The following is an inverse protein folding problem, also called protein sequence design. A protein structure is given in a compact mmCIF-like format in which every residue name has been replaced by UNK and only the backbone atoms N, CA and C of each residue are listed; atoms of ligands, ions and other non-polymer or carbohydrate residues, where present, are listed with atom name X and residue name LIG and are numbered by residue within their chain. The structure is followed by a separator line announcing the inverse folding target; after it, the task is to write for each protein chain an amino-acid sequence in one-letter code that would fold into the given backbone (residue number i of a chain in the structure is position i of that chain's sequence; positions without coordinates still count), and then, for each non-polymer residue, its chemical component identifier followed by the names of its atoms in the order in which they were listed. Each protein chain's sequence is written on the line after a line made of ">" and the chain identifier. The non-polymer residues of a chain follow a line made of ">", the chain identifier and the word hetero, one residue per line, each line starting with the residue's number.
data_IF_191740745815
#
_entry.id   IF_191740745815
#
_cell.length_a   1.000
_cell.length_b   1.000
_cell.length_c   1.000
_cell.angle_alpha   90.00
_cell.angle_beta   90.00
_cell.angle_gamma   90.00
#
_symmetry.space_group_name_H-M   'P 1'
#
loop_
_entity.id
_entity.type
_entity.pdbx_description
1 polymer ?
#
# COMPACT_ATOMS: atom_id res chain seq x y z
N UNK A 1 -1.51 -31.50 -20.07
CA UNK A 1 -1.48 -30.55 -18.52
C UNK A 1 -0.58 -29.63 -18.76
N UNK A 2 -1.51 -28.24 -18.79
CA UNK A 2 -1.58 -27.05 -18.97
C UNK A 2 -1.05 -26.35 -17.86
N UNK A 3 0.23 -25.43 -18.50
CA UNK A 3 0.55 -24.14 -18.51
C UNK A 3 1.57 -23.06 -18.64
N UNK A 4 1.07 -22.26 -19.35
CA UNK A 4 0.77 -21.05 -18.92
C UNK A 4 1.74 -20.19 -18.38
N UNK A 5 1.74 -19.02 -19.55
CA UNK A 5 2.51 -17.71 -19.31
C UNK A 5 2.47 -16.41 -18.49
N UNK A 6 3.06 -15.15 -18.41
CA UNK A 6 2.78 -14.21 -17.66
C UNK A 6 2.89 -13.00 -18.59
N UNK A 7 1.77 -12.21 -18.57
CA UNK A 7 1.29 -10.88 -19.13
C UNK A 7 0.55 -9.68 -18.60
N UNK A 8 0.50 -8.54 -18.51
CA UNK A 8 0.26 -7.74 -17.64
C UNK A 8 -1.06 -6.16 -18.32
N UNK A 9 -1.54 -5.61 -18.19
CA UNK A 9 -1.92 -4.62 -17.18
C UNK A 9 -3.53 -4.13 -16.82
N UNK A 10 -3.12 -2.93 -15.75
CA UNK A 10 -4.27 -2.28 -15.38
C UNK A 10 -4.05 -0.98 -13.70
N UNK A 11 -4.65 0.07 -14.15
CA UNK A 11 -4.65 0.93 -12.88
C UNK A 11 -6.01 1.58 -12.65
N UNK A 12 -6.78 0.84 -11.82
CA UNK A 12 -8.28 1.82 -11.53
C UNK A 12 -8.65 2.81 -11.48
N UNK A 13 -7.33 3.91 -11.51
CA UNK A 13 -7.94 5.29 -11.48
C UNK A 13 -7.36 6.62 -12.39
N UNK A 14 -6.31 6.04 -13.37
CA UNK A 14 -5.59 7.01 -13.99
C UNK A 14 -5.40 7.78 -14.07
N UNK A 15 -4.13 9.09 -13.64
CA UNK A 15 -3.94 10.45 -14.59
C UNK A 15 -2.91 10.89 -14.39
N UNK A 16 -1.43 10.21 -14.42
CA UNK A 16 -0.11 10.73 -15.13
C UNK A 16 0.33 9.46 -14.60
N UNK A 17 1.14 8.80 -15.61
CA UNK A 17 2.34 8.03 -15.73
C UNK A 17 3.14 9.63 -16.12
N UNK A 18 3.76 10.12 -15.18
CA UNK A 18 4.43 11.11 -14.37
C UNK A 18 5.48 11.40 -15.84
N UNK A 19 5.59 12.66 -15.65
CA UNK A 19 6.60 13.09 -17.46
C UNK A 19 7.45 12.88 -18.12
N UNK A 20 8.01 11.74 -17.48
CA UNK A 20 8.90 11.05 -17.47
C UNK A 20 9.10 9.59 -18.32
N UNK A 21 7.75 9.42 -19.19
CA UNK A 21 6.85 8.31 -19.46
C UNK A 21 6.52 8.71 -20.95
N UNK A 22 6.10 10.06 -21.19
CA UNK A 22 5.24 10.39 -22.63
C UNK A 22 6.37 10.72 -23.74
N UNK A 23 7.60 10.86 -23.60
CA UNK A 23 8.49 10.62 -24.82
C UNK A 23 8.48 8.93 -25.57
N UNK A 24 8.46 8.18 -24.21
CA UNK A 24 8.53 6.51 -25.09
C UNK A 24 7.41 6.19 -25.12
N UNK A 25 6.02 7.07 -24.97
CA UNK A 25 4.80 6.07 -25.28
C UNK A 25 4.54 6.89 -26.81
N UNK A 26 4.93 8.24 -27.42
CA UNK A 26 4.61 8.17 -28.63
C UNK A 26 5.35 7.66 -29.78
N UNK A 27 6.45 6.60 -29.39
CA UNK A 27 7.26 5.82 -30.14
C UNK A 27 5.94 4.30 -30.31
N UNK A 28 5.43 3.91 -28.84
CA UNK A 28 4.71 2.45 -28.59
C UNK A 28 3.50 3.22 -29.54
N UNK A 29 3.05 3.82 -29.22
CA UNK A 29 1.32 4.54 -30.16
C UNK A 29 1.47 4.28 -31.59
N UNK A 30 2.53 4.58 -32.06
CA UNK A 30 2.54 4.32 -33.81
C UNK A 30 2.80 2.45 -34.27
N UNK A 31 2.83 1.88 -33.40
CA UNK A 31 3.12 0.15 -33.38
C UNK A 31 2.30 -0.36 -33.41
N UNK A 32 0.83 0.05 -32.63
CA UNK A 32 -0.26 -0.86 -32.38
C UNK A 32 -1.29 -0.04 -32.96
N UNK A 33 -1.64 -0.48 -34.06
CA UNK A 33 -2.79 -0.02 -34.71
C UNK A 33 -4.47 -0.42 -34.22
N UNK A 34 -4.94 0.37 -34.33
CA UNK A 34 -6.90 0.03 -34.03
C UNK A 34 -6.97 -1.63 -33.37
N UNK A 35 -7.59 -1.67 -32.15
CA UNK A 35 -9.13 -1.95 -31.82
C UNK A 35 -8.87 -2.51 -30.41
N UNK A 36 -9.79 -2.12 -29.39
CA UNK A 36 -10.11 -2.32 -28.23
C UNK A 36 -11.19 -3.30 -27.96
N UNK A 37 -10.70 -4.26 -26.70
CA UNK A 37 -11.60 -5.05 -25.76
C UNK A 37 -12.34 -5.14 -24.81
N UNK A 38 -13.24 -5.63 -24.59
CA UNK A 38 -14.41 -5.09 -23.45
C UNK A 38 -14.18 -5.15 -21.94
N UNK A 39 -15.40 -5.08 -21.61
CA UNK A 39 -15.01 -4.12 -19.87
C UNK A 39 -15.00 -5.56 -18.74
N UNK A 40 -13.75 -5.64 -17.98
CA UNK A 40 -13.74 -6.51 -16.83
C UNK A 40 -14.82 -6.38 -15.51
N UNK A 41 -16.07 -6.82 -15.90
CA UNK A 41 -16.77 -7.36 -14.59
C UNK A 41 -17.10 -8.53 -14.19
N UNK A 42 -16.53 -9.30 -14.83
CA UNK A 42 -16.72 -11.01 -14.50
C UNK A 42 -15.51 -11.45 -13.55
N UNK A 43 -14.62 -10.92 -13.46
CA UNK A 43 -13.19 -12.19 -12.83
C UNK A 43 -12.71 -11.60 -11.68
N UNK A 44 -13.12 -12.68 -10.09
CA UNK A 44 -13.18 -12.59 -9.11
C UNK A 44 -11.65 -12.88 -8.04
N UNK A 45 -10.93 -12.68 -9.56
CA UNK A 45 -9.34 -12.53 -9.08
C UNK A 45 -8.33 -12.10 -10.50
N UNK A 46 -7.08 -12.09 -9.65
CA UNK A 46 -6.17 -10.88 -10.58
C UNK A 46 -5.65 -12.16 -11.62
N UNK A 47 -6.11 -13.40 -12.01
CA UNK A 47 -5.59 -14.52 -12.50
C UNK A 47 -5.97 -15.06 -14.23
N UNK A 48 -6.90 -14.18 -14.57
CA UNK A 48 -7.81 -14.31 -15.61
C UNK A 48 -7.88 -13.79 -16.88
N UNK A 49 -6.19 -12.92 -17.07
CA UNK A 49 -6.21 -11.91 -18.31
C UNK A 49 -6.13 -12.64 -19.42
N UNK A 50 -6.48 -12.35 -20.34
CA UNK A 50 -5.97 -13.31 -21.64
C UNK A 50 -4.52 -12.85 -22.77
N UNK A 51 -3.44 -13.01 -22.75
CA UNK A 51 -2.04 -12.83 -23.44
C UNK A 51 -2.17 -12.10 -24.71
N UNK A 52 -1.20 -11.23 -25.04
CA UNK A 52 -0.34 -10.68 -26.53
C UNK A 52 0.65 -10.50 -26.46
N UNK A 53 1.23 -10.32 -27.62
CA UNK A 53 2.86 -10.57 -28.06
C UNK A 53 3.30 -8.97 -28.12
N UNK A 54 4.89 -9.07 -28.25
CA UNK A 54 5.62 -8.04 -28.03
C UNK A 54 6.44 -7.28 -28.78
N UNK A 55 6.96 -6.37 -29.35
CA UNK A 55 8.14 -6.44 -30.09
C UNK A 55 9.49 -6.22 -29.98
N UNK A 56 10.55 -6.28 -30.74
CA UNK A 56 11.74 -6.16 -30.55
C UNK A 56 12.63 -5.57 -30.04
N UNK A 57 12.50 -4.40 -29.26
CA UNK A 57 12.89 -3.26 -28.49
C UNK A 57 12.64 -3.32 -27.13
N UNK A 58 11.90 -4.18 -27.02
CA UNK A 58 11.67 -4.51 -25.21
C UNK A 58 12.71 -4.92 -24.64
N UNK A 59 13.67 -5.40 -25.07
CA UNK A 59 15.16 -5.73 -24.47
C UNK A 59 15.64 -4.34 -23.74
N UNK A 60 15.79 -3.61 -24.89
CA UNK A 60 16.05 -2.13 -23.91
C UNK A 60 15.45 -1.67 -23.01
N UNK A 61 14.05 -1.31 -23.31
CA UNK A 61 13.36 -0.69 -22.42
C UNK A 61 13.37 -1.93 -21.19
N UNK A 62 13.52 -3.10 -20.97
CA UNK A 62 13.51 -3.83 -19.89
C UNK A 62 14.88 -3.74 -19.10
N UNK A 63 16.02 -3.57 -19.57
CA UNK A 63 16.86 -3.01 -18.76
C UNK A 63 17.25 -1.52 -18.28
N UNK A 64 16.20 -1.05 -19.23
CA UNK A 64 15.98 0.40 -18.37
C UNK A 64 15.45 0.80 -17.07
N UNK A 65 14.24 -0.38 -17.62
CA UNK A 65 13.07 0.08 -16.08
C UNK A 65 13.85 -1.29 -14.94
N UNK A 66 14.49 -2.02 -15.30
CA UNK A 66 15.61 -2.90 -14.56
C UNK A 66 16.32 -1.49 -13.36
N UNK A 67 16.49 -0.78 -13.96
CA UNK A 67 17.31 0.61 -13.28
C UNK A 67 16.62 1.45 -12.18
N UNK A 68 14.89 1.23 -12.39
CA UNK A 68 14.74 1.92 -11.84
C UNK A 68 13.08 1.29 -10.85
N UNK A 69 13.07 0.28 -10.74
CA UNK A 69 12.65 -0.67 -9.84
C UNK A 69 11.38 -1.31 -9.98
N UNK A 70 10.76 -0.93 -11.43
CA UNK A 70 9.69 -1.76 -12.26
C UNK A 70 9.63 -2.67 -12.33
N UNK A 71 9.29 -4.17 -12.56
CA UNK A 71 9.23 -5.12 -12.85
C UNK A 71 8.39 -5.95 -13.28
N UNK A 72 8.82 -6.15 -14.93
CA UNK A 72 8.45 -7.17 -15.76
C UNK A 72 8.24 -8.98 -15.04
N UNK A 73 7.12 -9.41 -15.80
CA UNK A 73 7.18 -11.11 -15.43
C UNK A 73 8.53 -11.90 -16.05
N UNK A 74 9.08 -12.70 -15.59
CA UNK A 74 10.18 -13.74 -16.15
C UNK A 74 9.90 -15.03 -15.76
N UNK A 75 10.05 -15.57 -16.21
CA UNK A 75 10.29 -17.46 -15.63
C UNK A 75 11.60 -18.48 -15.46
N UNK A 76 11.44 -19.00 -14.60
CA UNK A 76 12.31 -19.68 -13.74
C UNK A 76 12.03 -21.22 -13.87
N UNK A 77 12.76 -22.53 -14.06
CA UNK A 77 13.11 -23.71 -14.54
C UNK A 77 12.23 -24.72 -13.71
N UNK A 78 12.55 -26.06 -14.14
CA UNK A 78 13.17 -27.12 -15.03
C UNK A 78 13.34 -27.48 -16.08
N UNK A 79 14.45 -27.43 -16.96
CA UNK A 79 14.85 -27.89 -18.42
C UNK A 79 13.36 -28.54 -19.20
N UNK A 80 12.75 -29.54 -18.70
CA UNK A 80 11.83 -29.97 -19.51
C UNK A 80 10.48 -29.27 -19.90
N UNK A 81 10.66 -28.06 -19.21
CA UNK A 81 9.17 -26.92 -19.37
C UNK A 81 10.15 -26.22 -20.99
N UNK A 82 11.68 -25.85 -20.91
CA UNK A 82 11.82 -25.51 -22.18
C UNK A 82 12.14 -26.16 -23.53
N UNK A 83 12.19 -27.41 -22.97
CA UNK A 83 11.95 -28.90 -24.16
C UNK A 83 10.73 -28.67 -24.94
N UNK A 84 10.21 -28.66 -24.20
CA UNK A 84 8.34 -28.51 -24.81
C UNK A 84 8.29 -27.23 -25.17
N UNK A 85 8.73 -26.20 -24.57
CA UNK A 85 8.72 -25.01 -25.33
C UNK A 85 9.29 -24.59 -27.03
N UNK A 86 10.59 -25.49 -27.10
CA UNK A 86 11.17 -25.33 -28.32
C UNK A 86 10.44 -26.40 -29.23
N UNK A 87 9.59 -27.55 -28.85
CA UNK A 87 8.95 -28.87 -29.68
C UNK A 87 7.67 -28.05 -30.19
N UNK A 88 7.01 -27.10 -29.48
CA UNK A 88 5.77 -25.87 -30.06
C UNK A 88 5.89 -24.68 -30.89
N UNK A 89 7.71 -24.58 -31.27
CA UNK A 89 8.23 -23.57 -31.89
C UNK A 89 8.75 -22.19 -31.16
N UNK A 90 9.15 -22.84 -30.31
CA UNK A 90 9.16 -20.84 -29.42
C UNK A 90 11.06 -21.24 -29.88
N UNK A 91 11.30 -19.66 -30.59
CA UNK A 91 12.81 -19.35 -30.61
C UNK A 91 13.24 -18.96 -29.89
N UNK A 92 14.61 -18.96 -29.44
CA UNK A 92 15.79 -17.93 -28.23
C UNK A 92 15.26 -18.65 -27.09
N UNK A 93 14.58 -19.62 -26.55
CA UNK A 93 14.34 -19.52 -24.89
C UNK A 93 15.34 -19.91 -24.39
N UNK A 94 15.44 -19.20 -23.29
CA UNK A 94 17.35 -18.59 -22.39
C UNK A 94 16.64 -18.37 -20.54
N UNK A 95 17.29 -19.65 -20.24
CA UNK A 95 16.98 -20.06 -18.90
C UNK A 95 17.67 -18.81 -17.94
N UNK A 96 16.65 -18.16 -17.53
CA UNK A 96 17.84 -16.51 -16.64
C UNK A 96 18.31 -17.43 -15.14
N UNK A 97 19.45 -16.71 -15.20
CA UNK A 97 19.96 -17.16 -13.50
C UNK A 97 19.59 -17.20 -12.71
N UNK A 98 19.80 -17.75 -11.55
CA UNK A 98 19.44 -17.87 -9.81
C UNK A 98 19.79 -16.04 -9.45
N UNK A 99 18.84 -15.36 -9.22
CA UNK A 99 18.71 -13.89 -8.34
C UNK A 99 19.83 -13.56 -7.70
N UNK A 100 20.97 -14.34 -7.72
CA UNK A 100 22.55 -13.58 -7.01
C UNK A 100 23.41 -13.16 -7.98
N UNK A 101 23.05 -12.91 -9.35
CA UNK A 101 23.71 -12.18 -10.31
C UNK A 101 23.28 -11.11 -10.78
N UNK A 102 22.02 -10.23 -10.54
CA UNK A 102 21.84 -9.08 -11.06
C UNK A 102 21.23 -8.22 -9.74
N UNK A 103 22.34 -7.96 -8.83
CA UNK A 103 22.08 -6.69 -7.94
C UNK A 103 22.32 -5.51 -8.64
N UNK A 104 21.64 -4.20 -9.09
CA UNK A 104 22.41 -3.49 -9.64
C UNK A 104 23.25 -2.97 -9.73
N UNK A 105 24.15 -2.26 -10.13
CA UNK A 105 26.01 -2.45 -9.93
C UNK A 105 25.78 -1.78 -8.68
N UNK A 106 26.20 -2.66 -7.74
CA UNK A 106 27.13 -1.75 -6.43
C UNK A 106 27.06 -0.51 -5.96
N UNK A 107 26.16 -0.01 -5.43
CA UNK A 107 25.46 1.29 -4.42
C UNK A 107 26.60 0.87 -3.43
N UNK A 108 27.86 1.62 -3.55
CA UNK A 108 28.48 1.39 -2.52
C UNK A 108 28.18 2.41 -1.33
N UNK A 109 26.82 2.68 -1.26
CA UNK A 109 26.63 3.16 0.07
C UNK A 109 25.48 2.38 0.83
N UNK A 110 24.52 1.14 -0.18
CA UNK A 110 23.75 0.39 0.55
C UNK A 110 22.74 1.04 -0.07
N UNK A 111 21.53 0.29 0.64
CA UNK A 111 19.91 1.22 0.18
C UNK A 111 19.12 1.52 0.97
N UNK A 112 18.06 2.40 1.20
CA UNK A 112 16.70 2.63 2.24
C UNK A 112 15.87 1.75 1.54
N UNK A 113 15.44 0.88 3.06
CA UNK A 113 14.47 0.04 3.30
C UNK A 113 13.31 0.63 3.52
N UNK A 114 12.47 0.70 2.60
CA UNK A 114 10.64 1.17 2.90
C UNK A 114 10.48 0.62 3.94
N UNK A 115 9.82 0.41 4.61
CA UNK A 115 8.67 -0.67 5.62
C UNK A 115 7.43 -0.41 5.37
N UNK A 116 6.41 0.42 4.47
CA UNK A 116 5.55 1.10 4.51
C UNK A 116 4.57 -0.08 3.69
N UNK A 117 3.24 -0.22 3.78
CA UNK A 117 2.62 -1.31 3.23
C UNK A 117 2.29 -0.61 2.07
N UNK A 118 1.76 -1.35 0.83
CA UNK A 118 1.17 -1.13 -0.67
C UNK A 118 0.33 -0.49 -0.69
N UNK A 119 0.05 0.80 -1.39
CA UNK A 119 1.12 0.90 -2.37
C UNK A 119 2.05 2.08 -1.97
N UNK A 120 1.67 2.08 -0.51
CA UNK A 120 2.74 3.22 0.26
C UNK A 120 4.47 3.83 -0.12
N UNK A 121 4.50 2.23 0.12
CA UNK A 121 6.20 2.43 0.13
C UNK A 121 6.41 2.38 -1.53
N UNK A 122 5.67 2.25 -2.58
CA UNK A 122 5.85 2.60 -4.02
C UNK A 122 6.00 4.18 -3.89
N UNK A 123 4.94 4.72 -3.54
CA UNK A 123 5.23 6.24 -3.08
C UNK A 123 6.23 6.69 -3.03
N UNK A 124 6.81 6.34 -1.82
CA UNK A 124 7.73 6.24 -0.79
C UNK A 124 9.41 6.24 -1.69
N UNK A 125 9.32 5.23 -1.91
CA UNK A 125 10.32 4.91 -3.10
C UNK A 125 10.57 5.57 -4.43
N UNK A 126 9.24 5.99 -5.23
CA UNK A 126 9.68 6.41 -6.11
C UNK A 126 9.71 8.31 -5.62
N UNK A 127 9.58 8.16 -4.66
CA UNK A 127 9.83 9.95 -3.92
C UNK A 127 11.28 10.18 -3.64
N UNK A 128 12.29 8.95 -3.68
CA UNK A 128 13.45 9.13 -2.52
C UNK A 128 14.37 8.81 -4.09
N UNK A 129 13.91 7.92 -4.72
CA UNK A 129 14.66 7.31 -6.24
C UNK A 129 15.09 8.66 -6.99
N UNK A 130 14.03 9.47 -6.90
CA UNK A 130 13.51 10.52 -7.95
C UNK A 130 15.02 11.79 -7.77
N UNK A 131 15.29 12.03 -6.06
CA UNK A 131 16.00 12.47 -5.45
C UNK A 131 17.55 11.73 -5.21
N UNK A 132 17.72 10.31 -6.03
CA UNK A 132 18.95 9.69 -6.40
C UNK A 132 19.46 8.95 -5.13
N UNK A 133 18.23 8.34 -4.28
CA UNK A 133 18.11 7.67 -3.03
C UNK A 133 17.58 6.28 -3.12
N UNK A 134 18.80 5.12 -3.76
CA UNK A 134 18.36 3.97 -3.65
C UNK A 134 17.39 3.20 -2.71
N UNK A 135 16.33 2.70 -2.93
CA UNK A 135 15.61 2.24 -1.93
C UNK A 135 15.29 0.65 -2.42
N UNK A 136 14.57 -0.20 -1.05
CA UNK A 136 14.11 -1.28 -1.59
C UNK A 136 13.12 -1.58 -1.02
N UNK A 137 11.64 -1.91 -1.55
CA UNK A 137 10.54 -1.68 -0.84
C UNK A 137 10.29 -3.11 0.02
N UNK A 138 9.70 -2.94 1.47
CA UNK A 138 9.64 -4.10 2.50
C UNK A 138 8.98 -3.75 3.08
N UNK A 139 7.19 -4.18 2.19
CA UNK A 139 5.88 -3.96 3.38
C UNK A 139 5.67 -5.30 4.32
N UNK A 140 6.04 -4.36 5.80
CA UNK A 140 5.77 -5.24 6.63
C UNK A 140 4.39 -5.70 7.09
N UNK A 141 3.63 -4.74 6.95
CA UNK A 141 2.08 -5.20 7.24
C UNK A 141 1.32 -4.80 6.06
N UNK A 142 0.48 -5.43 6.11
CA UNK A 142 -0.90 -5.30 4.65
C UNK A 142 -2.16 -5.23 5.52
N UNK A 143 -3.11 -4.80 4.59
CA UNK A 143 -4.54 -4.67 5.05
C UNK A 143 -5.34 -5.55 4.46
N UNK A 144 -6.32 -6.33 5.06
CA UNK A 144 -7.25 -7.12 4.63
C UNK A 144 -8.41 -6.47 5.57
N UNK A 145 -9.33 -7.14 4.52
CA UNK A 145 -10.83 -6.90 4.69
C UNK A 145 -11.31 -7.49 6.52
N UNK A 146 -12.10 -6.59 6.95
CA UNK A 146 -12.46 -7.12 8.41
C UNK A 146 -13.60 -7.95 8.42
N UNK A 147 -14.27 -7.26 9.24
CA UNK A 147 -15.34 -8.29 9.49
C UNK A 147 -16.65 -8.05 8.02
N UNK A 148 -17.57 -8.83 8.04
CA UNK A 148 -18.56 -8.59 7.09
C UNK A 148 -19.55 -6.62 7.62
N UNK A 149 -20.37 -6.54 6.54
CA UNK A 149 -21.30 -5.38 7.14
C UNK A 149 -22.23 -6.14 7.84
N UNK A 150 -22.59 -5.39 9.34
CA UNK A 150 -23.95 -5.17 9.96
C UNK A 150 -25.66 -5.56 8.89
N UNK A 151 -25.95 -6.61 9.28
CA UNK A 151 -27.16 -6.94 8.07
C UNK A 151 -27.85 -5.80 8.35
N UNK A 152 -27.71 -5.10 8.92
CA UNK A 152 -29.18 -3.73 9.02
C UNK A 152 -28.77 -2.94 8.20
N UNK A 153 -27.41 -2.75 7.94
CA UNK A 153 -26.71 -1.82 6.62
C UNK A 153 -26.78 -1.69 5.27
N UNK A 154 -26.77 -4.00 5.09
CA UNK A 154 -26.77 -4.01 3.72
C UNK A 154 -28.40 -4.03 3.08
N UNK A 155 -28.98 -4.62 4.09
CA UNK A 155 -30.72 -4.57 4.17
C UNK A 155 -31.47 -3.00 3.71
N UNK A 156 -30.90 -2.21 4.68
CA UNK A 156 -31.86 -0.91 4.47
C UNK A 156 -30.52 0.47 4.80
N UNK A 157 -29.53 0.81 4.28
CA UNK A 157 -28.40 1.34 4.50
C UNK A 157 -29.57 2.68 4.60
N UNK A 158 -30.53 3.35 4.17
CA UNK A 158 -30.96 4.27 4.38
C UNK A 158 -31.90 4.59 5.54
N UNK A 159 -31.70 3.44 6.73
CA UNK A 159 -32.22 3.83 8.17
C UNK A 159 -31.12 4.42 8.63
N UNK A 160 -30.16 4.27 8.39
CA UNK A 160 -28.82 5.11 8.61
C UNK A 160 -28.91 6.42 8.76
N UNK A 161 -28.88 7.39 9.42
CA UNK A 161 -29.10 9.09 9.98
C UNK A 161 -27.54 9.16 9.52
N UNK A 162 -26.28 8.93 9.82
CA UNK A 162 -25.19 9.13 9.92
C UNK A 162 -24.00 7.82 9.42
N UNK A 163 -22.91 8.08 8.48
CA UNK A 163 -21.79 6.76 8.41
C UNK A 163 -20.44 7.70 9.01
N UNK A 164 -19.65 7.29 9.78
CA UNK A 164 -18.77 8.03 10.53
C UNK A 164 -17.64 7.11 9.78
N UNK A 165 -16.39 7.97 9.48
CA UNK A 165 -15.46 7.49 8.91
C UNK A 165 -13.93 7.97 9.88
N UNK A 166 -13.08 6.83 9.73
CA UNK A 166 -11.96 7.31 10.58
C UNK A 166 -10.67 6.91 10.16
N UNK A 167 -10.57 7.20 8.82
CA UNK A 167 -9.36 6.85 7.96
C UNK A 167 -9.58 7.30 6.38
N UNK A 168 -8.95 7.67 5.72
CA UNK A 168 -8.39 7.43 4.20
C UNK A 168 -8.58 5.99 3.66
N UNK A 169 -8.12 5.00 4.24
CA UNK A 169 -8.07 3.80 4.20
C UNK A 169 -9.48 3.20 4.25
N UNK A 170 -10.39 3.29 5.12
CA UNK A 170 -11.84 3.25 5.44
C UNK A 170 -12.73 3.52 4.48
N UNK A 171 -12.50 4.53 3.60
CA UNK A 171 -12.93 5.16 2.57
C UNK A 171 -13.10 4.10 1.79
N UNK A 172 -11.46 3.70 1.77
CA UNK A 172 -11.31 2.98 0.20
C UNK A 172 -12.01 1.42 0.19
N UNK A 173 -11.13 0.72 1.37
CA UNK A 173 -12.34 -0.14 1.56
C UNK A 173 -13.67 -0.48 1.92
N UNK A 174 -14.57 0.78 2.58
CA UNK A 174 -15.91 0.84 2.27
C UNK A 174 -16.41 1.04 0.87
N UNK A 175 -15.80 2.11 -0.10
CA UNK A 175 -15.56 2.06 -1.48
C UNK A 175 -15.70 0.87 -2.01
N UNK A 176 -15.06 0.58 -2.16
CA UNK A 176 -14.40 -1.15 -2.86
C UNK A 176 -15.75 -1.92 -2.03
N UNK A 177 -15.88 -2.02 -1.50
CA UNK A 177 -17.24 -2.85 -0.86
C UNK A 177 -18.58 -2.45 -1.28
N UNK A 178 -18.78 -1.10 -1.38
CA UNK A 178 -19.72 -0.73 -2.16
C UNK A 178 -20.47 -0.84 -3.86
N UNK A 179 -19.06 -0.99 -4.26
CA UNK A 179 -18.79 -1.14 -5.45
C UNK A 179 -19.16 -2.18 -6.10
N UNK A 180 -18.25 -3.23 -5.43
CA UNK A 180 -18.76 -4.30 -5.65
C UNK A 180 -19.89 -5.26 -5.16
N UNK A 181 -21.17 -4.58 -4.72
CA UNK A 181 -22.73 -4.76 -4.24
C UNK A 181 -23.69 -3.84 -5.20
N UNK A 182 -22.49 -3.13 -6.60
CA UNK A 182 -23.40 -2.65 -6.98
C UNK A 182 -24.01 -0.99 -6.37
N UNK A 183 -23.53 -0.73 -5.20
CA UNK A 183 -23.24 0.59 -4.78
C UNK A 183 -22.81 1.95 -4.91
N UNK A 184 -23.57 2.40 -5.86
CA UNK A 184 -22.94 4.11 -6.63
C UNK A 184 -23.09 4.99 -5.30
N UNK A 185 -22.45 6.22 -5.83
CA UNK A 185 -22.76 7.16 -4.21
C UNK A 185 -24.28 7.78 -4.87
N UNK A 186 -25.05 7.43 -5.44
CA UNK A 186 -26.15 7.91 -5.76
C UNK A 186 -27.44 7.10 -4.40
N UNK A 187 -27.03 5.76 -4.32
CA UNK A 187 -27.96 5.34 -3.63
C UNK A 187 -27.42 5.46 -1.98
N UNK A 188 -26.24 6.31 -1.70
CA UNK A 188 -25.54 6.92 -0.59
C UNK A 188 -26.00 8.14 -0.15
N UNK A 189 -26.50 8.57 -1.17
CA UNK A 189 -26.53 10.42 -1.31
C UNK A 189 -27.47 10.64 -0.08
N UNK A 190 -28.10 9.89 0.03
CA UNK A 190 -29.13 10.49 1.74
C UNK A 190 -28.64 10.57 3.04
N UNK A 191 -27.59 9.68 3.28
CA UNK A 191 -27.16 9.23 4.23
C UNK A 191 -25.81 10.97 4.78
N UNK A 192 -26.05 11.03 6.06
CA UNK A 192 -24.99 12.11 6.10
C UNK A 192 -23.38 11.70 6.34
N UNK A 193 -22.43 11.92 6.13
CA UNK A 193 -21.16 11.90 6.69
C UNK A 193 -20.40 12.31 7.34
N UNK A 194 -19.55 11.51 8.42
CA UNK A 194 -18.78 12.06 8.91
C UNK A 194 -17.32 11.42 8.58
N UNK A 195 -15.68 12.58 8.59
CA UNK A 195 -14.89 12.10 8.39
C UNK A 195 -13.92 12.95 9.72
N UNK A 196 -13.01 12.07 10.36
CA UNK A 196 -12.13 12.02 11.32
C UNK A 196 -11.23 13.33 11.00
N UNK A 197 -10.94 13.22 10.03
CA UNK A 197 -10.16 14.84 9.15
C UNK A 197 -9.80 14.89 7.69
N UNK A 198 -9.22 16.07 7.30
CA UNK A 198 -9.74 16.71 6.06
C UNK A 198 -9.25 15.74 4.84
N UNK A 199 -7.97 15.08 5.08
CA UNK A 199 -7.41 13.84 4.50
C UNK A 199 -8.49 12.67 4.05
N UNK A 200 -9.31 12.49 5.29
CA UNK A 200 -10.13 11.42 5.04
C UNK A 200 -11.40 11.94 4.26
N UNK A 201 -11.45 13.26 4.49
CA UNK A 201 -12.83 14.19 3.63
C UNK A 201 -12.20 14.36 2.32
N UNK A 202 -11.18 14.65 1.78
CA UNK A 202 -10.61 14.41 0.17
C UNK A 202 -10.60 13.39 -0.21
N UNK A 203 -10.48 12.16 0.62
CA UNK A 203 -11.16 10.73 -0.15
C UNK A 203 -12.66 10.52 -0.11
N UNK A 204 -13.18 10.82 0.57
CA UNK A 204 -14.76 10.94 0.84
C UNK A 204 -15.49 11.44 -0.80
N UNK A 205 -14.40 12.77 -1.04
CA UNK A 205 -15.16 14.01 -2.27
C UNK A 205 -14.41 13.38 -3.64
N UNK A 206 -13.01 12.51 -3.42
CA UNK A 206 -13.07 11.96 -4.57
C UNK A 206 -13.62 10.71 -5.30
N UNK A 207 -15.08 10.27 -4.34
CA UNK A 207 -15.50 8.95 -4.26
C UNK A 207 -16.74 9.68 -4.42
N UNK A 208 -16.88 11.17 -5.01
CA UNK A 208 -18.23 11.49 -4.93
C UNK A 208 -19.44 11.75 -3.65
N UNK A 209 -18.74 11.79 -2.43
CA UNK A 209 -19.23 12.30 -0.95
C UNK A 209 -18.91 13.15 -0.70
N UNK A 210 -19.57 14.29 -0.01
CA UNK A 210 -19.49 15.32 0.30
C UNK A 210 -19.69 15.22 1.82
N UNK A 211 -18.70 15.07 2.75
CA UNK A 211 -18.97 15.12 4.25
C UNK A 211 -19.77 16.65 4.93
N UNK A 212 -20.40 16.06 5.81
CA UNK A 212 -21.64 16.98 6.74
C UNK A 212 -20.46 17.44 7.64
N UNK A 213 -19.74 16.43 8.27
CA UNK A 213 -18.81 16.89 9.28
C UNK A 213 -17.41 16.70 9.30
N UNK A 214 -16.55 17.64 9.63
CA UNK A 214 -15.45 17.12 9.93
C UNK A 214 -14.66 17.87 10.58
N UNK A 215 -14.22 17.85 12.26
CA UNK A 215 -13.67 18.31 12.84
C UNK A 215 -12.71 19.51 12.63
N UNK A 216 -12.41 20.71 13.07
CA UNK A 216 -11.84 21.68 13.04
C UNK A 216 -10.53 21.47 12.95
N UNK A 217 -10.05 21.31 14.56
CA UNK A 217 -8.91 21.36 14.77
C UNK A 217 -8.08 20.12 15.45
N UNK A 218 -8.94 18.89 15.80
CA UNK A 218 -8.44 18.14 16.54
C UNK A 218 -9.06 16.72 15.21
N UNK A 219 -8.06 16.08 14.94
CA UNK A 219 -8.03 15.24 13.96
C UNK A 219 -7.60 13.85 14.45
N UNK A 220 -8.83 13.71 15.77
CA UNK A 220 -8.50 12.65 16.52
C UNK A 220 -9.63 11.77 16.84
N UNK A 221 -10.11 10.95 17.35
CA UNK A 221 -11.30 10.52 17.94
C UNK A 221 -12.38 11.67 18.85
N UNK A 222 -11.02 12.01 19.70
CA UNK A 222 -12.33 13.56 20.78
C UNK A 222 -12.41 14.37 20.26
N UNK A 223 -11.66 14.72 18.65
CA UNK A 223 -12.18 15.95 17.77
C UNK A 223 -13.53 15.49 17.20
N UNK A 224 -13.78 14.48 16.71
CA UNK A 224 -15.10 13.62 15.95
C UNK A 224 -16.17 13.91 17.69
N UNK A 225 -15.55 13.55 18.42
CA UNK A 225 -16.69 13.70 19.36
C UNK A 225 -17.32 15.06 19.83
N UNK A 226 -16.34 16.06 20.23
CA UNK A 226 -16.56 17.32 19.96
C UNK A 226 -17.83 17.78 19.02
N UNK A 227 -17.14 17.40 17.66
CA UNK A 227 -17.81 17.84 16.64
C UNK A 227 -19.12 17.13 16.77
N UNK A 228 -19.91 16.08 17.35
CA UNK A 228 -20.93 15.10 17.00
C UNK A 228 -21.66 15.75 18.65
N UNK A 229 -20.89 16.51 19.59
CA UNK A 229 -22.26 17.00 20.94
C UNK A 229 -22.70 18.11 20.01
N UNK A 230 -22.05 19.11 18.84
CA UNK A 230 -23.12 19.59 17.96
C UNK A 230 -24.41 18.92 17.38
N UNK A 231 -24.53 18.42 17.21
CA UNK A 231 -25.59 17.35 15.95
C UNK A 231 -26.20 16.58 17.18
N UNK A 232 -27.81 16.69 16.74
CA UNK A 232 -28.83 15.31 17.33
C UNK A 232 -28.34 14.38 17.04
N UNK A 233 -28.15 13.72 17.64
CA UNK A 233 -27.84 11.88 17.06
C UNK A 233 -29.06 10.90 17.72
N UNK A 234 -29.76 11.47 18.66
CA UNK A 234 -30.59 10.81 19.80
C UNK A 234 -31.48 9.70 19.17
N UNK A 235 -31.45 8.42 19.58
CA UNK A 235 -32.46 7.67 18.51
C UNK A 235 -32.01 7.27 16.94
N UNK A 236 -31.12 7.74 16.71
CA UNK A 236 -30.63 8.08 15.48
C UNK A 236 -29.65 6.65 14.91
N UNK A 237 -29.58 6.02 14.49
CA UNK A 237 -28.43 4.60 13.48
C UNK A 237 -27.60 5.55 13.16
N UNK A 238 -26.47 5.00 13.89
CA UNK A 238 -25.16 5.82 13.25
C UNK A 238 -24.18 4.74 12.71
N UNK A 239 -23.87 4.26 11.23
CA UNK A 239 -22.44 3.12 10.83
C UNK A 239 -21.60 3.79 11.43
N UNK A 240 -20.54 3.19 12.39
CA UNK A 240 -19.24 3.60 12.79
C UNK A 240 -18.41 2.55 12.15
N UNK A 241 -17.48 3.22 10.75
CA UNK A 241 -16.97 2.19 9.97
C UNK A 241 -15.51 2.80 9.99
N UNK A 242 -14.95 1.53 10.37
CA UNK A 242 -13.47 2.22 11.08
C UNK A 242 -12.52 0.85 10.73
N UNK A 243 -11.30 1.46 11.04
CA UNK A 243 -10.49 -0.01 11.14
C UNK A 243 -10.17 -0.33 12.77
N UNK A 244 -9.77 -1.57 12.78
CA UNK A 244 -10.06 -2.01 14.28
C UNK A 244 -9.13 -0.78 16.06
N UNK A 245 -9.46 -0.87 16.58
CA UNK A 245 -8.96 -0.18 17.78
C UNK A 245 -9.71 -0.20 18.84
N UNK A 246 -9.67 0.80 19.64
CA UNK A 246 -10.31 1.66 21.12
C UNK A 246 -11.85 2.39 20.70
N UNK A 247 -12.51 1.23 21.74
CA UNK A 247 -14.00 1.58 21.60
C UNK A 247 -14.54 3.06 22.07
N UNK A 248 -13.87 3.67 22.21
CA UNK A 248 -13.64 5.50 23.25
C UNK A 248 -15.11 6.02 22.12
N UNK A 249 -14.63 6.42 20.35
CA UNK A 249 -15.53 6.76 19.54
C UNK A 249 -17.40 6.37 19.88
N UNK A 250 -17.42 5.23 19.83
CA UNK A 250 -18.70 4.13 19.76
C UNK A 250 -19.07 4.26 21.08
N UNK A 251 -18.70 4.12 21.90
CA UNK A 251 -19.17 4.58 23.51
C UNK A 251 -19.63 6.48 23.41
N UNK A 252 -19.06 6.85 23.50
CA UNK A 252 -19.23 8.34 22.62
C UNK A 252 -20.51 8.74 22.42
N UNK A 253 -20.05 8.36 21.12
CA UNK A 253 -21.80 8.20 20.48
C UNK A 253 -23.28 7.83 20.92
N UNK A 254 -22.78 6.30 21.53
CA UNK A 254 -23.95 5.89 22.88
C UNK A 254 -24.32 6.49 23.79
N UNK A 255 -23.18 6.98 24.18
CA UNK A 255 -23.89 8.38 25.35
C UNK A 255 -24.70 9.58 25.16
N UNK A 256 -24.47 9.74 23.88
CA UNK A 256 -25.10 10.47 23.15
C UNK A 256 -26.70 10.16 22.53
N UNK A 257 -27.17 9.21 23.10
CA UNK A 257 -28.02 8.72 22.66
C UNK A 257 -28.13 7.56 21.09
N UNK A 258 -27.01 7.55 20.41
CA UNK A 258 -27.14 6.74 19.03
C UNK A 258 -27.24 5.51 19.52
N UNK A 259 -27.91 4.99 18.42
CA UNK A 259 -27.44 3.27 18.17
C UNK A 259 -26.81 3.29 17.25
N UNK A 260 -25.57 2.96 17.74
CA UNK A 260 -24.22 2.87 16.88
C UNK A 260 -24.18 1.00 16.46
N UNK A 261 -23.64 1.15 14.99
CA UNK A 261 -23.53 -0.34 14.79
C UNK A 261 -22.37 0.08 14.06
N UNK A 262 -21.33 -1.20 14.42
CA UNK A 262 -19.90 -0.80 14.51
C UNK A 262 -19.80 -2.02 13.01
N UNK A 263 -18.78 -1.50 11.74
CA UNK A 263 -18.45 -2.33 10.76
C UNK A 263 -16.75 -1.98 11.16
N UNK A 264 -15.92 -3.38 11.10
CA UNK A 264 -15.02 -3.20 11.14
C UNK A 264 -14.10 -3.44 9.75
N UNK A 265 -13.78 -2.43 9.05
CA UNK A 265 -13.77 -2.44 7.18
C UNK A 265 -12.44 -3.19 6.77
N UNK A 266 -11.23 -2.84 7.74
CA UNK A 266 -10.17 -3.39 7.51
C UNK A 266 -8.83 -4.13 8.84
N UNK A 267 -7.98 -4.82 8.95
CA UNK A 267 -7.41 -5.42 9.73
C UNK A 267 -5.70 -5.04 9.56
N UNK A 268 -5.33 -4.35 10.35
CA UNK A 268 -4.00 -4.80 9.71
C UNK A 268 -3.44 -5.98 9.96
N UNK A 269 -2.42 -7.10 9.22
CA UNK A 269 -1.94 -8.06 9.31
C UNK A 269 -0.02 -7.87 8.68
N UNK A 270 0.06 -8.73 9.68
CA UNK A 270 1.69 -8.79 9.02
C UNK A 270 1.55 -9.31 7.20
N UNK A 271 2.72 -8.72 7.16
CA UNK A 271 2.72 -8.91 5.56
C UNK A 271 3.32 -10.86 5.21
N UNK A 272 2.97 -11.10 4.45
CA UNK A 272 3.30 -12.92 4.51
C UNK A 272 4.77 -12.92 4.53
N UNK A 273 5.51 -13.72 5.26
CA UNK A 273 6.69 -14.00 5.59
C UNK A 273 7.25 -14.42 4.39
N UNK A 274 6.88 -15.64 4.09
CA UNK A 274 7.62 -16.40 2.90
C UNK A 274 8.12 -14.91 1.81
N UNK A 275 7.24 -14.32 1.25
CA UNK A 275 7.17 -13.50 0.61
C UNK A 275 8.69 -12.15 0.98
N UNK A 276 8.72 -12.16 2.05
CA UNK A 276 9.83 -11.08 3.28
C UNK A 276 10.94 -12.21 2.80
N UNK A 277 11.01 -13.75 3.18
CA UNK A 277 12.46 -14.19 3.23
C UNK A 277 12.78 -14.01 1.70
N UNK A 278 12.03 -13.78 0.52
CA UNK A 278 12.30 -13.83 -0.59
C UNK A 278 13.34 -12.24 -1.18
N UNK A 279 13.22 -11.08 0.01
CA UNK A 279 13.87 -10.14 -0.03
C UNK A 279 14.97 -10.28 0.79
N UNK A 280 15.45 -11.14 1.54
CA UNK A 280 16.49 -11.60 2.81
C UNK A 280 17.93 -11.26 1.88
N UNK A 281 18.03 -11.41 0.92
CA UNK A 281 19.36 -11.07 0.44
C UNK A 281 19.58 -9.70 0.45
N UNK A 282 18.79 -8.60 0.50
CA UNK A 282 19.06 -7.38 0.53
C UNK A 282 19.20 -6.86 1.75
N UNK A 283 18.67 -7.47 2.46
CA UNK A 283 18.27 -6.87 4.11
C UNK A 283 20.04 -7.15 4.90
N UNK A 284 20.95 -7.51 4.37
CA UNK A 284 22.07 -7.59 4.26
C UNK A 284 23.11 -6.14 3.31
N UNK A 285 22.45 -5.86 2.66
CA UNK A 285 22.89 -4.60 2.14
C UNK A 285 22.16 -3.45 2.44
N UNK A 286 21.23 -3.43 3.54
CA UNK A 286 20.70 -1.92 3.33
C UNK A 286 21.31 -1.22 4.55
N UNK A 287 21.63 0.02 4.48
CA UNK A 287 21.71 0.95 5.03
C UNK A 287 21.10 2.01 5.69
N UNK A 288 19.64 2.00 5.73
CA UNK A 288 18.73 2.51 6.01
C UNK A 288 17.87 2.05 5.95
N UNK A 289 16.90 2.40 7.72
CA UNK A 289 15.36 1.41 7.45
C UNK A 289 14.63 2.59 7.84
N UNK A 290 13.81 2.99 6.99
CA UNK A 290 12.53 3.64 7.48
C UNK A 290 11.60 3.08 8.03
N UNK A 291 11.14 3.52 8.78
CA UNK A 291 9.64 2.98 9.85
C UNK A 291 8.45 4.25 9.98
N UNK A 292 7.36 3.96 9.37
CA UNK A 292 6.58 5.41 9.68
C UNK A 292 4.98 4.91 10.39
N UNK A 293 5.50 3.48 11.13
CA UNK A 293 4.13 3.12 12.61
C UNK A 293 4.81 2.22 13.14
N UNK A 294 4.53 2.14 14.32
CA UNK A 294 4.82 1.27 15.46
C UNK A 294 4.17 -0.26 14.78
N UNK A 295 3.35 -0.36 14.30
CA UNK A 295 2.98 -1.78 13.21
C UNK A 295 3.96 -1.81 12.34
N UNK A 296 4.47 -1.17 11.48
CA UNK A 296 5.63 -1.44 10.73
C UNK A 296 7.02 -2.38 11.29
N UNK A 297 7.09 -1.42 12.10
CA UNK A 297 8.57 -1.31 13.39
C UNK A 297 8.27 -3.33 13.86
N UNK A 298 6.94 -3.18 14.63
CA UNK A 298 6.99 -4.82 15.33
C UNK A 298 6.78 -5.55 14.44
N UNK A 299 5.57 -5.72 13.47
CA UNK A 299 5.77 -7.21 12.34
C UNK A 299 7.23 -7.10 11.26
N UNK A 300 8.22 -5.75 11.27
CA UNK A 300 9.67 -5.83 10.97
C UNK A 300 10.61 -6.66 12.66
N UNK A 301 10.51 -6.43 13.49
CA UNK A 301 11.20 -6.90 14.49
C UNK A 301 10.53 -8.61 14.52
N UNK A 302 9.42 -9.06 14.54
CA UNK A 302 8.94 -10.24 14.55
C UNK A 302 9.48 -11.15 13.42
N UNK A 303 9.02 -10.47 11.93
CA UNK A 303 10.04 -11.11 10.59
C UNK A 303 11.26 -11.18 11.04
N UNK A 304 12.23 -10.47 11.36
CA UNK A 304 13.41 -10.84 11.63
C UNK A 304 14.50 -11.65 12.96
N UNK A 305 13.15 -12.05 13.59
CA UNK A 305 13.55 -12.70 14.82
C UNK A 305 13.18 -14.25 14.57
N UNK A 306 12.09 -14.17 12.89
CA UNK A 306 11.80 -15.54 12.71
C UNK A 306 13.18 -15.89 11.37
N UNK A 307 13.49 -15.03 11.19
CA UNK A 307 14.34 -14.71 9.73
C UNK A 307 16.12 -14.94 9.91
N UNK A 308 16.63 -14.86 11.02
CA UNK A 308 18.00 -14.39 12.10
C UNK A 308 18.01 -15.36 12.78
N UNK A 309 19.28 -16.16 13.17
CA UNK A 309 19.56 -16.90 14.59
C UNK A 309 19.85 -15.18 15.46
N UNK A 310 19.23 -15.66 16.95
CA UNK A 310 19.11 -14.62 17.92
C UNK A 310 20.51 -13.82 17.80
N UNK A 311 21.56 -14.16 17.81
CA UNK A 311 23.41 -13.76 18.11
C UNK A 311 23.41 -12.51 16.78
N UNK A 312 22.72 -12.77 15.66
CA UNK A 312 22.35 -12.05 14.29
C UNK A 312 21.85 -10.81 14.43
N UNK A 313 20.17 -11.67 14.75
CA UNK A 313 19.12 -10.48 15.38
C UNK A 313 19.44 -9.40 16.14
N UNK A 314 20.57 -9.59 17.49
CA UNK A 314 20.99 -9.35 18.53
C UNK A 314 21.70 -7.62 17.70
N UNK A 315 22.10 -7.53 17.08
CA UNK A 315 23.31 -6.73 16.62
C UNK A 315 22.59 -6.17 15.21
N UNK A 316 21.56 -6.94 14.49
CA UNK A 316 21.00 -6.06 13.26
C UNK A 316 20.78 -4.28 13.37
N UNK A 317 20.39 -4.22 14.71
CA UNK A 317 19.96 -2.65 15.01
C UNK A 317 20.87 -1.57 14.79
N UNK A 318 22.19 -2.33 15.25
CA UNK A 318 23.43 -1.53 14.99
C UNK A 318 24.46 -1.19 13.75
N UNK A 319 24.12 -2.17 13.33
CA UNK A 319 24.78 -2.39 12.09
C UNK A 319 23.88 -1.51 10.72
N UNK A 320 22.53 -0.92 10.81
CA UNK A 320 21.76 -0.24 9.97
C UNK A 320 21.52 1.08 10.85
N UNK A 321 21.11 2.20 10.18
CA UNK A 321 20.80 3.45 10.44
C UNK A 321 19.21 3.06 9.98
N UNK A 322 18.51 3.82 11.43
CA UNK A 322 17.02 4.21 11.17
C UNK A 322 16.51 5.48 11.35
N UNK A 323 15.15 5.27 10.36
CA UNK A 323 14.56 6.80 10.40
C UNK A 323 13.28 6.49 10.84
N UNK A 324 13.22 7.39 11.58
CA UNK A 324 11.31 7.14 11.72
C UNK A 324 10.24 8.01 11.82
N UNK A 325 9.09 8.48 11.24
CA UNK A 325 8.58 8.93 10.87
C UNK A 325 7.88 9.84 12.03
N UNK A 326 8.10 10.05 13.42
CA UNK A 326 7.77 10.81 14.48
C UNK A 326 7.84 10.07 15.55
N UNK A 327 7.43 10.28 17.08
CA UNK A 327 7.57 10.11 18.19
C UNK A 327 6.67 9.15 18.64
N UNK A 328 5.62 8.61 18.08
CA UNK A 328 4.73 7.63 18.65
C UNK A 328 5.67 6.48 17.92
N UNK A 329 6.20 6.05 16.93
CA UNK A 329 7.29 5.18 16.49
C UNK A 329 8.66 5.22 16.94
N UNK A 330 9.15 6.79 17.30
CA UNK A 330 10.27 6.38 17.52
C UNK A 330 10.15 5.96 19.30
N UNK A 331 9.58 5.72 19.99
CA UNK A 331 9.15 5.32 21.51
C UNK A 331 9.09 3.93 20.98
N UNK A 332 8.38 3.16 20.26
CA UNK A 332 8.35 1.85 20.06
C UNK A 332 9.51 0.98 19.53
N UNK A 333 10.25 1.79 18.68
CA UNK A 333 11.86 1.21 18.85
C UNK A 333 12.61 1.31 20.14
N UNK A 334 12.69 3.14 20.74
CA UNK A 334 13.26 2.83 22.03
C UNK A 334 12.93 1.64 23.46
N UNK A 335 11.39 1.22 23.20
CA UNK A 335 11.11 0.46 24.50
C UNK A 335 11.36 -1.15 23.70
N UNK A 336 11.98 -1.28 22.89
CA UNK A 336 12.88 -2.30 22.02
C UNK A 336 14.21 -2.73 21.86
N UNK A 337 14.89 -1.35 22.80
CA UNK A 337 16.44 -1.11 22.92
C UNK A 337 16.69 -0.81 21.24
N UNK A 338 16.45 -0.52 20.20
CA UNK A 338 16.83 -0.08 18.91
C UNK A 338 17.07 1.50 19.09
N UNK A 339 18.27 1.63 18.30
CA UNK A 339 18.34 3.49 18.19
C UNK A 339 17.52 4.29 17.30
N UNK A 340 17.75 4.96 17.68
CA UNK A 340 17.06 5.76 16.52
C UNK A 340 17.54 7.30 15.84
N UNK A 341 17.91 7.10 14.84
CA UNK A 341 19.07 8.10 13.66
C UNK A 341 18.81 9.02 13.35
N UNK A 342 17.35 8.79 12.84
CA UNK A 342 17.00 10.22 12.31
C UNK A 342 15.19 9.80 12.76
N UNK A 343 14.61 11.49 13.07
CA UNK A 343 13.50 11.68 13.02
C UNK A 343 12.76 12.66 12.36
N UNK A 344 11.61 12.07 11.53
CA UNK A 344 11.10 13.48 10.49
C UNK A 344 10.37 14.74 11.48
N UNK A 345 10.77 15.80 11.22
CA UNK A 345 10.27 17.01 11.50
C UNK A 345 8.79 17.14 12.25
N UNK A 346 8.10 16.17 10.82
CA UNK A 346 6.78 16.25 11.00
C UNK A 346 6.34 14.72 10.67
N UNK A 347 4.97 14.42 11.04
CA UNK A 347 4.84 13.08 10.54
C UNK A 347 3.78 12.65 9.35
N UNK A 348 4.89 13.12 8.34
CA UNK A 348 4.36 12.96 7.41
C UNK A 348 5.41 12.08 6.16
N UNK A 349 5.23 11.45 5.21
CA UNK A 349 5.66 10.91 4.37
C UNK A 349 7.15 11.41 3.64
N UNK A 350 6.45 12.65 3.28
CA UNK A 350 7.20 13.70 2.80
C UNK A 350 8.26 14.83 3.59
N UNK A 351 8.10 14.76 4.54
CA UNK A 351 8.96 14.84 5.57
C UNK A 351 9.68 14.19 5.94
N UNK A 352 9.41 12.54 6.24
CA UNK A 352 10.36 11.81 6.19
C UNK A 352 11.49 11.32 5.10
N UNK A 353 10.91 11.62 4.04
CA UNK A 353 11.48 11.69 2.47
C UNK A 353 13.16 12.55 2.37
N UNK A 354 12.25 13.87 2.70
CA UNK A 354 13.31 14.97 2.93
C UNK A 354 14.34 14.41 4.17
N UNK A 355 14.08 14.45 5.05
CA UNK A 355 15.39 14.17 6.41
C UNK A 355 16.08 12.53 5.82
N UNK A 356 15.57 11.43 5.51
CA UNK A 356 16.40 10.64 4.70
C UNK A 356 17.32 11.48 3.52
N UNK A 357 16.47 11.91 2.12
CA UNK A 357 17.73 12.48 1.57
C UNK A 357 18.79 13.39 1.41
N UNK A 358 18.55 14.22 3.19
CA UNK A 358 19.31 14.86 3.42
C UNK A 358 20.75 14.29 3.79
N UNK A 359 20.12 13.29 4.73
CA UNK A 359 21.26 12.13 5.61
C UNK A 359 21.90 11.60 4.18
N UNK A 360 20.84 11.07 3.20
CA UNK A 360 21.65 10.39 2.14
C UNK A 360 22.99 11.07 1.53
N UNK A 361 23.09 11.99 1.57
CA UNK A 361 23.75 13.75 0.50
C UNK A 361 24.76 14.02 1.41
N UNK A 362 24.62 14.22 2.93
CA UNK A 362 25.86 14.28 3.70
C UNK A 362 26.43 13.02 3.85
N UNK A 363 26.48 12.46 3.26
CA UNK A 363 27.14 10.55 3.29
C UNK A 363 27.19 9.77 4.26
N UNK A 364 26.19 10.17 5.25
CA UNK A 364 25.56 9.33 6.47
C UNK A 364 25.37 7.86 6.63
#
# INVERSE_FOLDING_TARGET
>A
MSARVWVVPWDGRSHRLGAWAMPYFQAARLLIGESVPPPVEALGSPLDVPWVEAPAEAAGLAAMLATYDRVLWLAVEPDGAVERLRQVGAEDVTVLDSPERAAPAAVDKGWVLVTRPWPEAWEMSEALEARGVPTVPFPTIAFEAGDEPPDAWVQAPETFAWVVLTSVRGVDFLRTWAEAHGWGPDRLRNLRWAAIGPATADRLRAWGIEPDLVPSDVYQAEGLIEAFRKVDVAGRRVLLARAEGRPVLAEALRSMGAEVWEWRLYRTVAYPADRLRRLRPWLDRVRWVAFTSPSTFRSFLDFLRSAYPPEEFLWWPYTRRIAVIGPVTAEALLQASWPVHAQAEYATQAALVEALVALWRAGE
#
